data_IF_197510326377
#
_entry.id   IF_197510326377
#
_cell.length_a   1.000
_cell.length_b   1.000
_cell.length_c   1.000
_cell.angle_alpha   90.00
_cell.angle_beta   90.00
_cell.angle_gamma   90.00
#
_symmetry.space_group_name_H-M   'P 1'
#
loop_
_entity.id
_entity.type
_entity.pdbx_description
1 polymer ?
2 non-polymer ?
3 non-polymer ?
4 water ?
#
# COMPACT_ATOMS: atom_id res chain seq x y z
N UNK A 15 -5.10 12.00 -17.51
CA UNK A 15 -4.12 11.54 -16.48
C UNK A 15 -4.81 10.73 -15.40
N UNK A 16 -5.82 11.34 -14.78
CA UNK A 16 -6.69 10.63 -13.85
C UNK A 16 -7.38 9.48 -14.58
N UNK A 17 -7.67 9.70 -15.86
CA UNK A 17 -8.31 8.68 -16.67
C UNK A 17 -7.31 7.56 -16.86
N UNK A 18 -6.06 7.92 -17.18
CA UNK A 18 -4.97 6.95 -17.37
C UNK A 18 -4.68 6.09 -16.12
N UNK A 19 -4.70 6.73 -14.95
CA UNK A 19 -4.30 6.05 -13.70
C UNK A 19 -5.40 5.06 -13.29
N UNK A 20 -6.65 5.49 -13.38
CA UNK A 20 -7.78 4.61 -13.06
C UNK A 20 -7.75 3.38 -13.92
N UNK A 21 -7.53 3.58 -15.21
CA UNK A 21 -7.64 2.49 -16.18
C UNK A 21 -6.48 1.56 -16.05
N UNK A 22 -5.28 2.13 -15.91
CA UNK A 22 -4.07 1.37 -15.63
C UNK A 22 -4.14 0.55 -14.30
N UNK A 23 -4.72 1.12 -13.26
CA UNK A 23 -4.85 0.35 -11.98
C UNK A 23 -5.69 -0.92 -12.28
N UNK A 24 -6.79 -0.72 -13.02
CA UNK A 24 -7.61 -1.86 -13.47
C UNK A 24 -6.84 -2.89 -14.31
N UNK A 25 -5.98 -2.41 -15.20
CA UNK A 25 -5.28 -3.25 -16.13
C UNK A 25 -4.23 -4.09 -15.44
N UNK A 26 -3.45 -3.44 -14.55
CA UNK A 26 -2.44 -4.09 -13.70
C UNK A 26 -3.09 -5.15 -12.78
N UNK A 27 -4.21 -4.80 -12.14
CA UNK A 27 -4.96 -5.73 -11.27
C UNK A 27 -5.40 -6.99 -12.03
N UNK A 28 -5.97 -6.78 -13.22
CA UNK A 28 -6.56 -7.85 -14.04
C UNK A 28 -5.52 -8.70 -14.78
N UNK A 29 -4.43 -8.08 -15.21
CA UNK A 29 -3.42 -8.78 -16.02
C UNK A 29 -2.05 -8.92 -15.41
N UNK A 30 -1.80 -8.31 -14.25
CA UNK A 30 -0.47 -8.37 -13.61
C UNK A 30 0.49 -7.29 -14.10
N UNK A 31 1.67 -7.16 -13.47
CA UNK A 31 2.71 -6.17 -13.87
C UNK A 31 3.47 -6.32 -15.22
N UNK A 32 3.94 -7.52 -15.54
CA UNK A 32 4.48 -7.88 -16.86
C UNK A 32 3.33 -8.01 -17.85
N UNK A 33 2.27 -8.71 -17.47
CA UNK A 33 1.08 -8.86 -18.33
C UNK A 33 0.33 -7.57 -18.65
N UNK A 34 0.68 -6.46 -17.97
CA UNK A 34 0.12 -5.14 -18.28
C UNK A 34 0.85 -4.55 -19.50
N UNK A 35 0.40 -4.99 -20.69
CA UNK A 35 1.03 -4.60 -21.97
C UNK A 35 0.53 -3.25 -22.42
N UNK A 36 1.37 -2.60 -23.22
CA UNK A 36 1.03 -1.33 -23.85
C UNK A 36 -0.35 -1.50 -24.48
N UNK A 37 -0.48 -2.60 -25.22
CA UNK A 37 -1.73 -2.99 -25.86
C UNK A 37 -2.87 -3.00 -24.81
N UNK A 38 -2.67 -3.76 -23.73
CA UNK A 38 -3.68 -3.82 -22.65
C UNK A 38 -3.98 -2.47 -21.98
N UNK A 39 -2.91 -1.71 -21.74
CA UNK A 39 -3.06 -0.36 -21.13
C UNK A 39 -3.92 0.58 -21.96
N UNK A 40 -3.71 0.59 -23.30
CA UNK A 40 -4.52 1.44 -24.19
C UNK A 40 -5.95 0.97 -24.10
N UNK A 41 -6.08 -0.37 -24.15
CA UNK A 41 -7.38 -1.01 -24.00
C UNK A 41 -8.10 -0.65 -22.70
N UNK A 42 -7.37 -0.57 -21.59
CA UNK A 42 -8.02 -0.21 -20.29
C UNK A 42 -8.31 1.29 -20.16
N UNK A 43 -7.52 2.11 -20.85
CA UNK A 43 -7.65 3.57 -20.77
C UNK A 43 -8.41 4.24 -21.93
N UNK A 44 -8.37 3.64 -23.13
CA UNK A 44 -8.79 4.38 -24.33
C UNK A 44 -7.85 5.51 -24.75
N UNK A 45 -6.56 5.40 -24.42
CA UNK A 45 -5.54 6.40 -24.81
C UNK A 45 -4.42 5.64 -25.52
N UNK A 46 -3.49 6.37 -26.16
CA UNK A 46 -2.42 5.75 -26.92
C UNK A 46 -1.13 5.52 -26.16
N UNK A 47 -0.32 4.61 -26.69
CA UNK A 47 1.06 4.36 -26.27
C UNK A 47 1.85 5.64 -26.11
N UNK A 48 1.53 6.63 -26.93
CA UNK A 48 2.23 7.89 -26.94
C UNK A 48 1.79 8.82 -25.83
N UNK A 49 0.48 8.97 -25.65
CA UNK A 49 -0.08 9.80 -24.57
C UNK A 49 0.06 9.16 -23.17
N UNK A 50 0.31 7.85 -23.13
CA UNK A 50 0.59 7.20 -21.85
C UNK A 50 2.05 7.44 -21.44
N UNK A 51 3.00 7.04 -22.28
CA UNK A 51 4.39 7.40 -22.04
C UNK A 51 4.67 8.93 -21.95
N UNK A 52 3.77 9.78 -22.47
CA UNK A 52 4.00 11.24 -22.48
C UNK A 52 4.07 11.82 -21.10
N UNK A 53 3.08 11.47 -20.28
CA UNK A 53 3.04 11.93 -18.91
C UNK A 53 4.11 11.24 -18.09
N UNK A 54 4.15 9.90 -18.18
CA UNK A 54 4.85 9.05 -17.21
C UNK A 54 6.18 8.44 -17.64
N UNK A 55 6.48 8.40 -18.94
CA UNK A 55 7.75 7.83 -19.43
C UNK A 55 7.66 6.34 -19.71
N UNK A 56 7.66 5.53 -18.66
CA UNK A 56 7.56 4.09 -18.79
C UNK A 56 6.58 3.45 -17.77
N UNK A 57 6.31 2.17 -17.96
CA UNK A 57 5.45 1.35 -17.09
C UNK A 57 5.76 1.53 -15.62
N UNK A 58 7.05 1.45 -15.26
CA UNK A 58 7.51 1.56 -13.89
C UNK A 58 7.06 2.87 -13.22
N UNK A 59 7.19 3.98 -13.95
CA UNK A 59 6.68 5.26 -13.47
C UNK A 59 5.18 5.38 -13.31
N UNK A 60 4.45 4.75 -14.21
CA UNK A 60 2.99 4.72 -14.08
C UNK A 60 2.62 3.90 -12.84
N UNK A 61 3.30 2.77 -12.66
CA UNK A 61 3.22 2.00 -11.43
C UNK A 61 3.49 2.75 -10.12
N UNK A 62 4.60 3.48 -10.08
CA UNK A 62 4.96 4.28 -8.94
C UNK A 62 3.93 5.38 -8.66
N UNK A 63 3.41 6.03 -9.70
CA UNK A 63 2.39 7.04 -9.49
C UNK A 63 1.16 6.45 -8.85
N UNK A 64 0.79 5.21 -9.23
CA UNK A 64 -0.37 4.49 -8.63
C UNK A 64 -0.04 4.15 -7.14
N UNK A 65 1.21 3.74 -6.88
CA UNK A 65 1.68 3.42 -5.51
C UNK A 65 1.59 4.66 -4.66
N UNK A 66 1.99 5.81 -5.21
CA UNK A 66 1.94 7.07 -4.52
C UNK A 66 0.48 7.50 -4.18
N UNK A 67 -0.42 7.31 -5.13
CA UNK A 67 -1.86 7.44 -4.86
C UNK A 67 -2.36 6.61 -3.72
N UNK A 68 -2.05 5.32 -3.71
CA UNK A 68 -2.40 4.46 -2.60
C UNK A 68 -1.80 5.06 -1.31
N UNK A 69 -0.53 5.48 -1.35
CA UNK A 69 0.13 5.96 -0.15
C UNK A 69 -0.56 7.23 0.41
N UNK A 70 -0.98 8.11 -0.47
CA UNK A 70 -1.61 9.36 -0.04
C UNK A 70 -2.95 9.07 0.61
N UNK A 71 -3.70 8.12 0.04
CA UNK A 71 -5.04 7.67 0.59
C UNK A 71 -4.88 7.00 1.94
N UNK A 72 -3.92 6.07 2.03
CA UNK A 72 -3.63 5.47 3.27
C UNK A 72 -3.15 6.47 4.31
N UNK A 73 -2.37 7.45 3.89
CA UNK A 73 -1.89 8.46 4.80
C UNK A 73 -3.01 9.21 5.44
N UNK A 74 -4.07 9.49 4.68
CA UNK A 74 -5.22 10.22 5.22
C UNK A 74 -5.95 9.35 6.25
N UNK A 75 -6.07 8.10 5.94
CA UNK A 75 -6.68 7.18 6.86
C UNK A 75 -5.87 7.09 8.13
N UNK A 76 -4.55 6.98 8.01
CA UNK A 76 -3.70 6.80 9.17
C UNK A 76 -3.87 8.03 10.08
N UNK A 77 -3.91 9.17 9.44
CA UNK A 77 -4.09 10.42 10.20
C UNK A 77 -5.32 10.36 11.05
N UNK A 78 -6.42 9.81 10.57
CA UNK A 78 -7.61 9.74 11.38
C UNK A 78 -7.56 8.67 12.48
N UNK A 79 -7.25 7.43 12.08
CA UNK A 79 -7.31 6.31 13.00
C UNK A 79 -6.08 5.41 13.16
N UNK A 80 -5.06 5.57 12.32
CA UNK A 80 -3.97 4.61 12.38
C UNK A 80 -3.86 3.58 11.29
N UNK A 81 -2.74 2.82 11.30
CA UNK A 81 -2.56 1.73 10.38
C UNK A 81 -3.58 0.64 10.54
N UNK A 82 -4.07 0.45 11.74
CA UNK A 82 -5.13 -0.57 12.00
C UNK A 82 -6.36 -0.23 11.24
N UNK A 83 -6.69 1.07 11.10
CA UNK A 83 -7.80 1.45 10.26
C UNK A 83 -7.62 1.20 8.76
N UNK A 84 -6.38 1.28 8.26
CA UNK A 84 -6.09 0.95 6.90
C UNK A 84 -6.43 -0.57 6.67
N UNK A 85 -5.92 -1.34 7.58
CA UNK A 85 -6.18 -2.79 7.55
C UNK A 85 -7.68 -3.12 7.66
N UNK A 86 -8.41 -2.49 8.54
CA UNK A 86 -9.90 -2.60 8.57
C UNK A 86 -10.53 -2.29 7.24
N UNK A 87 -10.07 -1.22 6.56
CA UNK A 87 -10.54 -0.84 5.25
C UNK A 87 -10.27 -1.95 4.22
N UNK A 88 -9.12 -2.56 4.29
CA UNK A 88 -8.78 -3.70 3.39
C UNK A 88 -9.75 -4.89 3.56
N UNK A 89 -10.26 -5.10 4.76
CA UNK A 89 -11.22 -6.19 4.99
C UNK A 89 -12.61 -5.81 4.33
N UNK A 90 -12.89 -4.54 4.22
CA UNK A 90 -14.13 -4.08 3.68
C UNK A 90 -14.05 -4.04 2.15
N UNK A 91 -12.88 -4.20 1.55
CA UNK A 91 -12.70 -4.03 0.12
C UNK A 91 -12.12 -5.22 -0.65
N UNK A 92 -12.82 -6.32 -0.72
CA UNK A 92 -12.20 -7.46 -1.43
C UNK A 92 -11.85 -7.18 -2.92
N UNK A 93 -12.56 -6.24 -3.56
CA UNK A 93 -12.31 -5.91 -4.98
C UNK A 93 -10.89 -5.42 -5.28
N UNK A 94 -10.19 -4.94 -4.26
CA UNK A 94 -8.84 -4.44 -4.45
C UNK A 94 -7.74 -5.52 -4.28
N UNK A 95 -8.11 -6.78 -3.96
CA UNK A 95 -7.06 -7.80 -3.79
C UNK A 95 -6.22 -7.91 -5.03
N UNK A 96 -6.81 -7.83 -6.24
CA UNK A 96 -6.03 -8.06 -7.48
C UNK A 96 -4.91 -7.05 -7.57
N UNK A 97 -5.21 -5.82 -7.22
CA UNK A 97 -4.14 -4.75 -7.26
C UNK A 97 -3.02 -5.00 -6.25
N UNK A 98 -3.42 -5.46 -5.06
CA UNK A 98 -2.43 -5.81 -4.01
C UNK A 98 -1.42 -6.84 -4.51
N UNK A 99 -1.87 -7.90 -5.18
CA UNK A 99 -0.97 -8.89 -5.84
C UNK A 99 0.06 -8.25 -6.77
N UNK A 100 -0.42 -7.31 -7.58
CA UNK A 100 0.47 -6.63 -8.55
C UNK A 100 1.60 -6.12 -7.75
N UNK A 101 1.22 -5.44 -6.70
CA UNK A 101 2.21 -4.85 -5.83
C UNK A 101 3.28 -5.79 -5.33
N UNK A 102 2.94 -7.07 -5.00
CA UNK A 102 3.92 -8.11 -4.54
C UNK A 102 4.78 -8.79 -5.60
N UNK A 103 4.46 -8.64 -6.87
CA UNK A 103 5.28 -9.31 -7.91
C UNK A 103 6.75 -8.77 -8.00
N UNK A 104 6.95 -7.51 -7.62
CA UNK A 104 8.21 -6.76 -7.77
C UNK A 104 9.29 -6.99 -6.67
N UNK A 105 9.10 -7.91 -5.72
CA UNK A 105 9.87 -7.86 -4.46
C UNK A 105 11.39 -7.91 -4.61
N UNK A 106 11.93 -8.79 -5.47
CA UNK A 106 13.41 -8.88 -5.66
C UNK A 106 13.98 -7.60 -6.30
N UNK A 107 13.22 -7.12 -7.28
CA UNK A 107 13.46 -5.80 -7.86
C UNK A 107 13.51 -4.75 -6.78
N UNK A 108 12.51 -4.72 -5.88
CA UNK A 108 12.52 -3.72 -4.81
C UNK A 108 13.72 -3.82 -3.87
N UNK A 109 14.24 -5.03 -3.72
CA UNK A 109 15.22 -5.33 -2.68
C UNK A 109 16.59 -5.08 -3.27
N UNK A 110 16.80 -5.50 -4.50
CA UNK A 110 18.12 -5.39 -5.10
C UNK A 110 18.39 -4.25 -6.08
N UNK A 111 17.35 -3.76 -6.78
CA UNK A 111 17.55 -2.69 -7.78
C UNK A 111 17.50 -1.35 -7.03
N UNK A 112 18.67 -0.71 -6.87
CA UNK A 112 18.83 0.43 -5.98
C UNK A 112 18.10 1.67 -6.43
N UNK A 113 18.05 1.91 -7.73
CA UNK A 113 17.37 3.10 -8.21
C UNK A 113 15.86 2.90 -8.01
N UNK A 114 15.38 1.70 -8.31
CA UNK A 114 13.95 1.42 -8.23
C UNK A 114 13.55 1.49 -6.76
N UNK A 115 14.38 0.88 -5.89
CA UNK A 115 14.19 0.90 -4.44
C UNK A 115 13.97 2.31 -3.90
N UNK A 116 14.89 3.20 -4.28
CA UNK A 116 14.85 4.56 -3.80
C UNK A 116 13.59 5.24 -4.29
N UNK A 117 13.22 5.01 -5.54
CA UNK A 117 12.01 5.59 -6.09
C UNK A 117 10.70 5.11 -5.37
N UNK A 118 10.62 3.83 -5.11
CA UNK A 118 9.55 3.19 -4.35
C UNK A 118 9.46 3.81 -2.98
N UNK A 119 10.56 3.86 -2.25
CA UNK A 119 10.56 4.46 -0.94
C UNK A 119 10.13 5.95 -0.95
N UNK A 120 10.69 6.74 -1.86
CA UNK A 120 10.25 8.12 -2.03
C UNK A 120 8.75 8.24 -2.33
N UNK A 121 8.22 7.30 -3.12
CA UNK A 121 6.83 7.43 -3.49
C UNK A 121 5.91 7.04 -2.32
N UNK A 122 6.49 6.41 -1.31
CA UNK A 122 5.77 6.01 -0.09
C UNK A 122 5.92 7.01 1.04
N UNK A 123 6.64 8.09 0.83
CA UNK A 123 7.07 8.89 1.96
C UNK A 123 5.91 9.57 2.67
N UNK A 124 4.81 9.83 1.95
CA UNK A 124 3.68 10.54 2.56
C UNK A 124 3.07 9.62 3.62
N UNK A 125 3.05 8.34 3.32
CA UNK A 125 2.52 7.36 4.26
C UNK A 125 3.47 7.19 5.46
N UNK A 126 4.74 6.98 5.17
CA UNK A 126 5.73 6.83 6.22
C UNK A 126 5.66 8.03 7.21
N UNK A 127 5.56 9.24 6.68
CA UNK A 127 5.44 10.42 7.52
C UNK A 127 4.08 10.42 8.34
N UNK A 128 2.96 9.99 7.72
CA UNK A 128 1.69 9.99 8.38
C UNK A 128 1.74 9.00 9.52
N UNK A 129 2.36 7.83 9.32
CA UNK A 129 2.47 6.87 10.39
C UNK A 129 3.30 7.42 11.59
N UNK A 130 4.44 8.02 11.29
CA UNK A 130 5.27 8.70 12.31
C UNK A 130 4.58 9.83 13.09
N UNK A 131 3.79 10.61 12.38
CA UNK A 131 3.04 11.65 13.05
C UNK A 131 1.99 11.11 13.97
N UNK A 132 1.21 10.17 13.44
CA UNK A 132 0.20 9.45 14.23
C UNK A 132 0.75 8.79 15.47
N UNK A 133 1.77 8.01 15.36
CA UNK A 133 2.37 7.43 16.53
C UNK A 133 2.88 8.47 17.50
N UNK A 134 3.45 9.55 16.98
CA UNK A 134 3.93 10.66 17.84
C UNK A 134 2.75 11.22 18.62
N UNK A 135 1.59 11.42 17.95
CA UNK A 135 0.42 11.97 18.64
C UNK A 135 -0.07 11.00 19.74
N UNK A 136 -0.06 9.70 19.43
CA UNK A 136 -0.44 8.69 20.42
C UNK A 136 0.44 8.71 21.66
N UNK A 137 1.74 8.81 21.42
CA UNK A 137 2.71 8.87 22.50
C UNK A 137 2.44 10.15 23.35
N UNK A 138 2.26 11.27 22.64
CA UNK A 138 1.99 12.56 23.29
C UNK A 138 0.74 12.50 24.15
N UNK A 139 -0.24 11.71 23.75
CA UNK A 139 -1.43 11.55 24.53
C UNK A 139 -1.30 10.49 25.64
N UNK A 140 -0.18 9.80 25.72
CA UNK A 140 -0.04 8.75 26.71
C UNK A 140 -0.82 7.47 26.39
N UNK A 141 -1.09 7.19 25.14
CA UNK A 141 -1.93 6.03 24.78
C UNK A 141 -1.15 4.78 24.41
N UNK A 142 0.12 4.90 24.12
CA UNK A 142 0.87 3.72 23.77
C UNK A 142 1.60 3.15 24.96
N UNK A 143 1.89 1.84 24.95
CA UNK A 143 2.72 1.34 25.96
C UNK A 143 4.11 2.04 25.84
N UNK A 144 4.80 2.16 26.95
CA UNK A 144 6.08 2.84 27.00
C UNK A 144 7.18 1.88 27.47
N UNK A 145 6.85 0.62 27.70
CA UNK A 145 7.89 -0.38 27.96
C UNK A 145 8.58 -0.96 26.74
N UNK A 146 8.09 -0.63 25.55
CA UNK A 146 8.59 -1.14 24.31
C UNK A 146 8.89 0.19 23.57
N UNK A 147 10.09 0.40 23.03
CA UNK A 147 10.37 1.64 22.20
C UNK A 147 9.35 1.82 21.11
N UNK A 148 8.98 3.07 20.87
CA UNK A 148 8.02 3.39 19.87
C UNK A 148 8.46 2.84 18.51
N UNK A 149 9.76 2.84 18.23
CA UNK A 149 10.17 2.35 16.92
C UNK A 149 9.94 0.82 16.73
N UNK A 150 9.92 0.07 17.78
CA UNK A 150 9.56 -1.37 17.73
C UNK A 150 8.07 -1.49 17.45
N UNK A 151 7.29 -0.68 18.11
CA UNK A 151 5.83 -0.62 17.88
C UNK A 151 5.52 -0.31 16.44
N UNK A 152 6.27 0.63 15.89
CA UNK A 152 6.10 1.04 14.53
C UNK A 152 6.45 -0.11 13.57
N UNK A 153 7.57 -0.78 13.82
CA UNK A 153 7.95 -1.88 12.94
C UNK A 153 6.93 -3.03 13.04
N UNK A 154 6.44 -3.27 14.24
CA UNK A 154 5.37 -4.30 14.45
C UNK A 154 4.12 -3.99 13.64
N UNK A 155 3.67 -2.76 13.69
CA UNK A 155 2.53 -2.37 12.88
C UNK A 155 2.73 -2.49 11.41
N UNK A 156 3.91 -2.17 10.94
CA UNK A 156 4.19 -2.20 9.52
C UNK A 156 4.29 -3.67 9.09
N UNK A 157 4.86 -4.49 9.95
CA UNK A 157 4.92 -5.96 9.71
C UNK A 157 3.54 -6.56 9.61
N UNK A 158 2.64 -6.22 10.51
CA UNK A 158 1.27 -6.72 10.44
C UNK A 158 0.63 -6.28 9.12
N UNK A 159 0.87 -5.03 8.72
CA UNK A 159 0.28 -4.56 7.48
C UNK A 159 0.73 -5.33 6.25
N UNK A 160 2.02 -5.63 6.17
CA UNK A 160 2.59 -6.35 5.08
C UNK A 160 1.99 -7.75 5.07
N UNK A 161 1.79 -8.28 6.26
CA UNK A 161 1.15 -9.60 6.49
C UNK A 161 -0.25 -9.66 5.97
N UNK A 162 -1.03 -8.64 6.29
CA UNK A 162 -2.38 -8.49 5.76
C UNK A 162 -2.42 -8.44 4.27
N UNK A 163 -1.60 -7.57 3.66
CA UNK A 163 -1.50 -7.49 2.25
C UNK A 163 -1.17 -8.88 1.62
N UNK A 164 -0.18 -9.56 2.13
CA UNK A 164 0.23 -10.78 1.58
C UNK A 164 -0.88 -11.84 1.65
N UNK A 165 -1.53 -11.94 2.80
CA UNK A 165 -2.48 -13.03 3.10
C UNK A 165 -3.69 -12.77 2.27
N UNK A 166 -4.07 -11.51 2.17
CA UNK A 166 -5.27 -11.22 1.46
C UNK A 166 -5.00 -11.37 0.01
N UNK A 167 -3.81 -10.96 -0.44
CA UNK A 167 -3.44 -11.11 -1.84
C UNK A 167 -3.38 -12.57 -2.28
N UNK A 168 -3.06 -13.45 -1.39
CA UNK A 168 -2.85 -14.86 -1.72
C UNK A 168 -4.13 -15.73 -1.45
N UNK A 169 -5.25 -15.09 -1.13
CA UNK A 169 -6.55 -15.76 -1.04
C UNK A 169 -6.97 -16.29 0.30
N UNK A 170 -6.33 -15.84 1.38
CA UNK A 170 -6.83 -16.18 2.69
C UNK A 170 -8.25 -15.60 2.87
N UNK A 171 -9.04 -16.23 3.72
CA UNK A 171 -10.31 -15.66 4.14
C UNK A 171 -10.08 -14.50 5.13
N UNK A 172 -11.06 -13.62 5.22
CA UNK A 172 -11.09 -12.60 6.22
C UNK A 172 -11.20 -13.17 7.62
N UNK A 173 -11.35 -14.51 7.80
CA UNK A 173 -11.87 -14.99 9.05
C UNK A 173 -10.95 -14.78 10.23
N UNK A 174 -11.54 -14.20 11.28
CA UNK A 174 -10.88 -13.89 12.50
C UNK A 174 -10.01 -12.63 12.35
N UNK A 175 -9.96 -12.05 11.16
CA UNK A 175 -9.00 -10.93 10.93
C UNK A 175 -9.39 -9.66 11.68
N UNK A 176 -10.68 -9.38 11.81
CA UNK A 176 -11.08 -8.24 12.56
C UNK A 176 -10.73 -8.42 14.03
N UNK A 177 -10.77 -9.65 14.52
CA UNK A 177 -10.31 -9.91 15.88
C UNK A 177 -8.82 -9.81 16.03
N UNK A 178 -8.07 -10.25 15.04
CA UNK A 178 -6.61 -10.09 14.96
C UNK A 178 -6.25 -8.59 15.09
N UNK A 179 -6.97 -7.76 14.34
CA UNK A 179 -6.77 -6.27 14.47
C UNK A 179 -7.08 -5.74 15.83
N UNK A 180 -8.12 -6.23 16.51
CA UNK A 180 -8.31 -5.88 17.92
C UNK A 180 -7.11 -6.28 18.82
N UNK A 181 -6.58 -7.47 18.59
CA UNK A 181 -5.42 -7.92 19.31
C UNK A 181 -4.16 -7.01 19.04
N UNK A 182 -4.00 -6.61 17.78
CA UNK A 182 -2.88 -5.83 17.29
C UNK A 182 -2.93 -4.46 17.99
N UNK A 183 -4.09 -3.87 18.00
CA UNK A 183 -4.28 -2.58 18.69
C UNK A 183 -4.06 -2.68 20.16
N UNK A 184 -4.61 -3.72 20.78
CA UNK A 184 -4.42 -3.95 22.20
C UNK A 184 -2.94 -4.13 22.52
N UNK A 185 -2.18 -4.79 21.66
CA UNK A 185 -0.76 -5.05 21.89
C UNK A 185 0.05 -3.79 22.02
N UNK A 186 -0.34 -2.76 21.27
CA UNK A 186 0.52 -1.52 21.29
C UNK A 186 0.05 -0.46 22.34
N UNK A 187 -1.16 -0.64 22.86
CA UNK A 187 -1.69 0.23 23.87
C UNK A 187 -1.19 0.01 25.24
N UNK A 188 -1.23 1.12 25.97
CA UNK A 188 -0.96 1.16 27.38
C UNK A 188 -2.02 0.29 28.02
X LIG B 1 -6.28 2.54 16.74
X LIG C 1 -4.28 2.77 19.10
X LIG C 1 -5.45 2.77 18.59
X LIG C 1 -3.97 3.00 20.29
X LIG C 1 -3.04 2.58 18.25
X LIG C 1 -3.28 2.44 16.78
X LIG C 1 -4.41 1.72 16.35
X LIG C 1 -2.01 2.31 16.01
X LIG C 1 -2.26 2.22 14.52
X LIG C 1 -3.35 1.65 14.16
X LIG C 1 -1.39 2.81 13.77
X LIG C 1 -3.83 3.85 16.34
X LIG C 1 -5.10 4.12 16.18
X LIG C 1 -3.07 4.82 16.04
#
# INVERSE_FOLDING_TARGET
>A
GHMSVAAGDKPTNSRQEILEGARRCFAEHGYEGATVRRLEEATGKSRGAIFHHFGDKENLFLALAREDAARMAEVVSENGLVEVMRGMLEDPERYDWMSVRLEISKQLRTDPVFRAKWIDHQSVLDEAVRVRLSRNVDKGQMRTDVPIEVLHTFLETVLDGFISRLATGASTEGLSEVLDLVEGTVRKRD
>B hetero
1 MG MG
>C hetero
1 CIT C1 O1 O2 C2 C3 O7 C4 C5 O3 O4 C6 O5 O6
#
